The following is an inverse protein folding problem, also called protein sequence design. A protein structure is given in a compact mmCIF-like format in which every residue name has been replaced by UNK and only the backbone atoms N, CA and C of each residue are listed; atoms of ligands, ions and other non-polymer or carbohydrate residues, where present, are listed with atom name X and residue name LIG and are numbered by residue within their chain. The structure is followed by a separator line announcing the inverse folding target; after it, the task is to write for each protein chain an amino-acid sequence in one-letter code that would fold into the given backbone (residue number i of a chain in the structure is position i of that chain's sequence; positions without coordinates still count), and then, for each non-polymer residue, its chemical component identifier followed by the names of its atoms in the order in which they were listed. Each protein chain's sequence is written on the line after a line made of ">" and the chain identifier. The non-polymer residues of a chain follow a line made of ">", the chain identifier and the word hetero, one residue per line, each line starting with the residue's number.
data_IF_568964187066
#
_entry.id   IF_568964187066
#
_cell.length_a   1.000
_cell.length_b   1.000
_cell.length_c   1.000
_cell.angle_alpha   90.00
_cell.angle_beta   90.00
_cell.angle_gamma   90.00
#
_symmetry.space_group_name_H-M   'P 1'
#
loop_
_entity.id
_entity.type
_entity.pdbx_description
1 polymer ?
#
# COMPACT_ATOMS: atom_id res chain seq x y z
N UNK A 1 5.16 -20.99 30.82
CA UNK A 1 5.74 -19.92 30.37
C UNK A 1 4.67 -19.38 29.47
N UNK A 2 4.12 -18.67 29.93
CA UNK A 2 2.59 -18.02 28.99
C UNK A 2 3.66 -16.96 28.08
N UNK A 3 3.48 -16.67 26.90
CA UNK A 3 4.15 -15.60 26.08
C UNK A 3 2.82 -14.75 25.81
N UNK A 4 3.33 -13.61 26.75
CA UNK A 4 2.70 -12.48 26.63
C UNK A 4 2.54 -12.44 24.88
N UNK A 5 1.33 -11.55 24.66
CA UNK A 5 1.11 -10.79 22.80
C UNK A 5 1.26 -9.96 23.42
N UNK A 6 2.65 -9.07 22.93
CA UNK A 6 2.16 -7.40 23.48
C UNK A 6 1.19 -7.40 21.76
N UNK A 7 -0.10 -6.44 22.19
CA UNK A 7 -0.84 -6.07 21.31
C UNK A 7 -0.13 -4.70 21.17
N UNK A 8 0.24 -4.36 20.27
CA UNK A 8 1.10 -3.10 19.77
C UNK A 8 -0.25 -2.46 19.80
N UNK A 9 -0.23 -1.05 20.21
CA UNK A 9 -1.11 0.19 20.28
C UNK A 9 -1.23 0.82 19.19
N UNK A 10 -2.95 0.49 18.80
CA UNK A 10 -3.57 1.36 17.64
C UNK A 10 -2.55 2.18 17.14
N UNK A 11 -2.09 2.18 15.83
CA UNK A 11 -1.10 3.11 15.47
C UNK A 11 -2.17 4.66 15.26
N UNK A 12 -2.04 6.06 16.27
CA UNK A 12 -2.99 6.94 15.85
C UNK A 12 -2.86 7.26 14.06
N UNK A 13 -3.97 7.59 13.76
CA UNK A 13 -4.21 8.16 12.46
C UNK A 13 -3.19 9.00 11.35
N UNK A 14 -2.74 8.56 10.40
CA UNK A 14 -2.03 9.34 9.34
C UNK A 14 -2.82 9.76 8.26
N UNK A 15 -2.14 11.30 8.44
CA UNK A 15 -2.63 11.94 6.84
C UNK A 15 -1.40 11.66 6.19
N UNK A 16 -1.53 11.24 5.01
CA UNK A 16 -0.85 11.40 3.60
C UNK A 16 -1.46 11.79 2.48
N UNK A 17 -0.54 12.13 1.51
CA UNK A 17 -0.82 13.22 0.65
C UNK A 17 -0.85 12.27 -0.57
N UNK A 18 -1.77 12.03 -1.81
CA UNK A 18 -1.90 11.46 -2.89
C UNK A 18 -0.66 12.38 -4.15
N UNK A 19 0.18 11.97 -4.27
CA UNK A 19 0.80 12.44 -5.17
C UNK A 19 0.89 12.03 -6.79
N UNK A 20 1.52 11.92 -7.81
CA UNK A 20 1.64 11.67 -8.96
C UNK A 20 2.64 11.02 -9.06
N UNK A 21 2.92 9.95 -9.88
CA UNK A 21 4.30 8.86 -10.57
C UNK A 21 3.84 9.21 -11.63
N UNK A 22 4.88 9.27 -12.44
CA UNK A 22 5.15 9.12 -13.91
C UNK A 22 5.31 7.68 -14.60
N UNK A 23 4.43 7.01 -14.81
CA UNK A 23 4.50 5.51 -15.43
C UNK A 23 4.74 5.47 -16.86
N UNK A 24 5.79 4.56 -17.22
CA UNK A 24 6.08 4.74 -18.09
C UNK A 24 5.34 3.79 -19.12
N UNK A 25 4.98 3.90 -20.67
CA UNK A 25 4.20 3.32 -21.31
C UNK A 25 4.90 1.75 -21.36
N UNK A 26 4.20 0.72 -21.21
CA UNK A 26 4.54 -0.68 -21.07
C UNK A 26 4.79 -1.26 -21.98
N UNK A 27 3.58 -0.37 -23.22
CA UNK A 27 4.08 -0.79 -24.36
C UNK A 27 4.72 -0.19 -25.72
N UNK A 28 6.29 -0.80 -25.53
CA UNK A 28 7.33 -0.15 -26.67
C UNK A 28 6.46 0.34 -28.07
N UNK A 29 5.29 -0.37 -28.46
CA UNK A 29 4.88 -0.65 -29.96
C UNK A 29 3.92 0.91 -29.99
N UNK A 30 3.47 1.25 -28.90
CA UNK A 30 2.47 2.76 -28.52
C UNK A 30 3.21 3.75 -28.16
N UNK A 31 3.81 4.65 -29.14
CA UNK A 31 4.50 6.37 -28.64
C UNK A 31 3.58 6.36 -28.24
N UNK A 32 3.30 6.33 -26.64
CA UNK A 32 2.32 6.76 -25.61
C UNK A 32 3.09 8.07 -24.84
N UNK A 33 2.56 8.87 -24.45
CA UNK A 33 3.15 9.97 -23.85
C UNK A 33 3.53 9.25 -22.11
N UNK A 34 4.36 9.34 -21.30
CA UNK A 34 3.69 9.04 -20.43
C UNK A 34 3.04 9.64 -19.56
N UNK A 35 2.90 8.91 -18.81
CA UNK A 35 1.25 8.73 -17.77
C UNK A 35 1.47 9.41 -16.59
N UNK A 36 0.80 10.62 -16.28
CA UNK A 36 0.82 10.46 -14.62
C UNK A 36 0.17 9.91 -13.94
N UNK A 37 -0.08 9.07 -13.03
CA UNK A 37 -1.24 8.43 -12.24
C UNK A 37 -1.35 8.63 -11.02
N UNK A 38 -2.13 8.94 -10.62
CA UNK A 38 -2.33 8.97 -8.67
C UNK A 38 -1.72 8.04 -8.49
N UNK A 39 -0.48 8.36 -6.96
CA UNK A 39 0.46 7.58 -6.08
C UNK A 39 0.34 7.70 -4.90
N UNK A 40 0.49 6.86 -4.05
CA UNK A 40 0.65 6.76 -2.53
C UNK A 40 1.63 5.70 -2.31
N UNK A 41 2.14 6.09 -1.52
CA UNK A 41 3.26 5.68 -0.48
C UNK A 41 2.69 5.21 0.95
N UNK A 42 3.23 4.32 0.98
CA UNK A 42 2.84 3.34 2.15
C UNK A 42 4.02 3.24 3.56
N UNK A 43 4.38 3.94 4.20
CA UNK A 43 5.48 3.23 5.17
C UNK A 43 5.77 3.31 6.12
N UNK A 44 6.62 1.70 6.48
CA UNK A 44 7.09 0.98 7.85
C UNK A 44 5.63 0.94 8.82
N UNK A 45 6.02 1.37 10.11
CA UNK A 45 5.17 1.13 11.11
C UNK A 45 3.17 0.93 10.92
N UNK A 46 3.17 1.48 9.73
CA UNK A 46 1.69 1.33 9.64
C UNK A 46 0.94 0.04 9.03
N UNK A 47 2.28 -0.28 7.95
CA UNK A 47 2.01 -2.23 7.05
C UNK A 47 2.38 -2.58 8.21
N UNK A 48 3.05 -2.65 9.07
CA UNK A 48 3.49 -3.23 10.30
C UNK A 48 2.62 -3.64 11.57
N UNK A 49 1.81 -2.81 11.96
CA UNK A 49 0.35 -2.19 12.83
C UNK A 49 -0.63 -3.05 12.11
N UNK A 50 -0.54 -3.08 10.43
CA UNK A 50 -1.99 -3.86 10.18
C UNK A 50 -1.32 -5.68 10.23
N UNK A 51 -0.59 -5.36 10.91
CA UNK A 51 -0.05 -6.85 10.41
C UNK A 51 0.26 -7.64 9.36
N UNK A 52 0.85 -6.75 8.78
CA UNK A 52 1.82 -7.29 7.10
C UNK A 52 3.87 -7.55 7.32
N UNK A 53 4.00 -8.01 6.92
CA UNK A 53 5.54 -8.41 7.06
C UNK A 53 6.33 -8.02 5.80
N UNK A 54 8.06 -7.63 5.30
CA UNK A 54 8.12 -8.27 4.01
C UNK A 54 8.14 -9.10 3.62
N UNK A 55 8.24 -9.23 2.33
CA UNK A 55 7.48 -10.43 1.28
C UNK A 55 6.18 -10.99 1.87
N UNK A 56 5.40 -10.79 2.76
CA UNK A 56 4.17 -10.80 2.40
C UNK A 56 3.72 -10.38 0.96
N UNK A 57 2.51 -11.33 0.31
CA UNK A 57 1.79 -11.36 -0.68
C UNK A 57 0.73 -10.76 -0.45
N UNK A 58 0.35 -9.40 -1.31
CA UNK A 58 -0.85 -8.86 -1.05
C UNK A 58 -1.55 -9.06 -2.15
N UNK A 59 -3.27 -9.27 -2.11
CA UNK A 59 -3.59 -8.73 -3.04
C UNK A 59 -4.07 -7.62 -2.84
N UNK A 60 -4.87 -6.36 -3.80
CA UNK A 60 -5.23 -5.12 -3.64
C UNK A 60 -6.28 -5.23 -4.27
N UNK A 61 -7.49 -4.72 -3.65
CA UNK A 61 -8.90 -4.40 -4.11
C UNK A 61 -9.62 -3.18 -4.01
N UNK A 62 -10.11 -2.60 -4.78
CA UNK A 62 -11.08 -1.30 -4.41
C UNK A 62 -12.55 -1.99 -4.00
N UNK A 63 -13.09 -0.90 -3.16
CA UNK A 63 -14.19 -1.18 -2.47
C UNK A 63 -15.09 -0.09 -1.62
N UNK A 64 -16.10 0.23 -2.68
CA UNK A 64 -16.58 1.63 -2.18
C UNK A 64 -15.76 2.90 -1.60
N UNK A 65 -15.16 3.05 -2.92
CA UNK A 65 -13.70 4.21 -2.52
C UNK A 65 -12.55 4.06 -1.32
N UNK A 66 -12.40 2.77 -1.10
CA UNK A 66 -11.32 2.29 -0.32
C UNK A 66 -10.74 1.48 -1.05
N UNK A 67 -9.68 1.35 -0.72
CA UNK A 67 -8.42 0.54 -1.11
C UNK A 67 -8.33 -0.48 0.30
N UNK A 68 -8.51 -1.44 -0.47
CA UNK A 68 -8.53 -3.00 0.53
C UNK A 68 -6.90 -3.67 0.28
N UNK A 69 -6.58 -4.09 0.99
CA UNK A 69 -5.20 -4.79 1.48
C UNK A 69 -5.94 -6.08 1.97
N UNK A 70 -5.32 -7.28 1.85
CA UNK A 70 -5.34 -8.29 1.91
C UNK A 70 -3.90 -9.32 1.56
N UNK A 71 -3.90 -10.00 2.54
CA UNK A 71 -2.98 -11.61 2.39
C UNK A 71 -3.65 -12.66 0.95
N UNK A 72 -2.80 -13.00 0.31
CA UNK A 72 -3.17 -13.44 -1.04
C UNK A 72 -2.57 -14.74 -0.53
#
# INVERSE_FOLDING_TARGET
>A
MTKRKLTAPAAAPKHIHVSTLCYPALDRALYAPPRLVPYIRLRGLWLSAAGFSPHDRLAVRVESGRIVLTRA
#
